data_IF_937761243367
#
_entry.id   IF_937761243367
#
_cell.length_a   1.000
_cell.length_b   1.000
_cell.length_c   1.000
_cell.angle_alpha   90.00
_cell.angle_beta   90.00
_cell.angle_gamma   90.00
#
_symmetry.space_group_name_H-M   'P 1'
#
loop_
_entity.id
_entity.type
_entity.pdbx_description
1 polymer ?
#
# COMPACT_ATOMS: atom_id res chain seq x y z
N UNK A 1 -50.32 4.57 17.28
CA UNK A 1 -50.16 4.36 18.62
C UNK A 1 -48.56 4.09 19.24
N UNK A 2 -48.26 5.13 20.00
CA UNK A 2 -46.68 5.37 20.48
C UNK A 2 -46.97 4.23 21.48
N UNK A 3 -45.52 3.58 21.23
CA UNK A 3 -44.77 2.91 23.13
C UNK A 3 -43.34 3.13 23.32
N UNK A 4 -43.10 3.62 23.76
CA UNK A 4 -41.74 4.72 23.89
C UNK A 4 -41.70 3.36 25.25
N UNK A 5 -40.42 2.49 25.46
CA UNK A 5 -40.08 2.00 26.55
C UNK A 5 -38.38 2.34 27.31
N UNK A 6 -38.49 2.95 28.24
CA UNK A 6 -37.07 3.52 28.98
C UNK A 6 -35.69 2.56 29.14
N UNK A 7 -34.99 2.51 29.03
CA UNK A 7 -33.41 2.42 28.68
C UNK A 7 -33.06 2.69 30.70
N UNK A 8 -32.63 1.07 30.91
CA UNK A 8 -32.33 1.13 32.70
C UNK A 8 -30.75 0.93 32.63
N UNK A 9 -30.13 2.10 33.12
CA UNK A 9 -29.11 2.11 33.49
C UNK A 9 -28.85 1.35 34.58
N UNK A 10 -27.69 0.42 35.08
CA UNK A 10 -26.84 -0.03 35.86
C UNK A 10 -25.83 0.15 35.62
N UNK A 11 -25.14 1.01 37.14
CA UNK A 11 -23.89 0.99 37.68
C UNK A 11 -23.46 -0.26 38.20
N UNK A 12 -22.05 -0.81 37.86
CA UNK A 12 -21.52 -1.64 38.93
C UNK A 12 -20.07 -1.01 38.98
N UNK A 13 -20.34 -0.43 40.32
CA UNK A 13 -18.43 -0.20 41.21
C UNK A 13 -18.23 -1.72 41.45
N UNK A 14 -16.88 -1.97 41.49
CA UNK A 14 -15.40 -3.10 41.59
C UNK A 14 -14.37 -2.56 42.24
N UNK A 15 -14.43 -2.41 43.32
CA UNK A 15 -13.37 -2.18 44.43
C UNK A 15 -12.30 -2.77 43.85
N UNK A 16 -11.03 -2.34 44.06
CA UNK A 16 -9.86 -2.42 44.47
C UNK A 16 -9.35 -3.10 45.31
N UNK A 17 -8.46 -4.46 46.07
CA UNK A 17 -7.73 -3.90 46.85
C UNK A 17 -6.18 -4.06 46.69
N UNK A 18 -5.43 -2.80 47.79
CA UNK A 18 -4.78 -2.90 47.86
C UNK A 18 -3.45 -3.88 49.01
N UNK A 19 -2.64 -4.25 48.27
CA UNK A 19 -2.08 -5.83 49.07
C UNK A 19 -0.46 -4.22 49.57
N UNK A 20 0.11 -4.04 50.47
CA UNK A 20 0.99 -3.40 50.71
C UNK A 20 1.60 -4.57 51.57
N UNK A 21 3.06 -4.68 51.30
CA UNK A 21 4.20 -5.63 52.11
C UNK A 21 5.17 -4.66 52.14
N UNK A 22 5.52 -4.75 53.67
CA UNK A 22 6.60 -3.85 54.37
C UNK A 22 8.00 -4.56 54.52
N UNK A 23 8.75 -3.74 54.13
CA UNK A 23 10.46 -4.21 54.45
C UNK A 23 10.81 -4.47 55.77
N UNK A 24 11.80 -5.35 56.05
CA UNK A 24 12.51 -5.79 57.41
C UNK A 24 13.87 -6.50 56.93
N UNK A 25 14.73 -5.55 58.14
CA UNK A 25 15.85 -5.87 57.63
C UNK A 25 17.16 -6.31 58.71
N UNK A 26 18.24 -6.17 58.37
CA UNK A 26 19.06 -6.81 58.80
C UNK A 26 19.68 -8.04 59.03
N UNK A 27 20.94 -8.43 58.26
CA UNK A 27 21.54 -9.34 59.34
C UNK A 27 23.23 -9.97 58.14
N UNK A 28 23.90 -9.32 59.03
CA UNK A 28 25.92 -9.66 58.83
C UNK A 28 26.04 -11.40 58.45
N UNK A 29 27.54 -11.87 58.11
CA UNK A 29 28.21 -12.78 57.95
C UNK A 29 28.80 -12.97 56.26
N UNK A 30 29.75 -12.63 56.19
CA UNK A 30 31.34 -13.24 55.93
C UNK A 30 31.45 -14.95 55.17
N UNK A 31 32.59 -14.70 54.22
CA UNK A 31 33.15 -15.32 53.68
C UNK A 31 33.17 -16.26 52.07
N UNK A 32 33.83 -16.16 51.46
CA UNK A 32 34.42 -17.17 50.67
C UNK A 32 34.08 -17.50 49.41
N UNK A 33 34.36 -16.99 48.49
CA UNK A 33 35.38 -17.42 46.92
C UNK A 33 34.50 -18.69 45.87
N UNK A 34 34.53 -18.52 45.25
CA UNK A 34 34.59 -18.24 43.36
C UNK A 34 33.69 -19.40 43.04
N UNK A 35 32.76 -19.35 42.24
CA UNK A 35 32.17 -20.58 41.95
C UNK A 35 32.55 -20.12 39.60
N UNK A 36 33.24 -20.47 39.14
CA UNK A 36 33.00 -20.08 37.72
C UNK A 36 31.26 -20.30 37.11
N UNK A 37 30.91 -19.51 37.03
CA UNK A 37 29.82 -19.21 36.06
C UNK A 37 30.24 -19.30 34.55
N UNK A 38 30.14 -20.03 33.71
CA UNK A 38 29.81 -19.40 32.25
C UNK A 38 29.22 -18.17 31.90
N UNK A 39 30.27 -17.54 31.57
CA UNK A 39 29.98 -16.25 30.98
C UNK A 39 28.69 -16.75 29.24
N UNK A 40 27.25 -16.83 29.79
CA UNK A 40 26.31 -17.13 28.60
C UNK A 40 26.72 -15.82 27.91
N UNK A 41 27.32 -15.55 26.67
CA UNK A 41 27.07 -14.04 26.00
C UNK A 41 26.29 -14.54 25.46
N UNK A 42 25.20 -13.63 25.77
CA UNK A 42 23.58 -13.49 24.95
C UNK A 42 24.29 -12.60 23.91
N UNK A 43 24.16 -13.94 22.66
CA UNK A 43 24.16 -13.32 21.41
C UNK A 43 22.84 -12.61 21.01
N UNK A 44 22.90 -11.14 20.91
CA UNK A 44 21.94 -10.83 20.07
C UNK A 44 21.95 -11.00 18.80
N UNK A 45 21.19 -12.29 18.27
CA UNK A 45 21.31 -13.49 17.24
C UNK A 45 19.89 -13.49 17.31
N UNK A 46 18.69 -13.05 16.51
CA UNK A 46 17.27 -13.81 16.52
C UNK A 46 16.19 -12.88 16.66
N UNK A 47 16.27 -11.66 15.91
CA UNK A 47 15.19 -10.97 15.60
C UNK A 47 14.49 -10.85 13.77
N UNK A 48 15.24 -11.51 13.08
CA UNK A 48 15.46 -10.91 11.36
C UNK A 48 14.71 -11.91 10.85
N UNK A 49 15.08 -13.33 10.91
CA UNK A 49 14.13 -14.48 10.26
C UNK A 49 13.02 -15.12 10.72
N UNK A 50 12.17 -14.73 9.74
CA UNK A 50 10.79 -15.91 10.47
C UNK A 50 11.02 -17.17 10.60
N UNK A 51 10.20 -17.64 11.13
CA UNK A 51 10.35 -19.41 12.00
C UNK A 51 9.30 -20.06 11.62
N UNK A 52 9.00 -20.80 10.61
CA UNK A 52 7.96 -21.49 9.96
C UNK A 52 7.32 -22.56 11.02
N UNK A 53 6.43 -22.91 10.90
CA UNK A 53 5.37 -22.31 9.73
C UNK A 53 4.78 -20.97 10.43
N UNK A 54 4.34 -19.96 9.52
CA UNK A 54 4.01 -18.73 10.20
C UNK A 54 2.38 -18.80 9.27
N UNK A 55 2.04 -17.90 10.34
CA UNK A 55 0.26 -17.97 9.67
C UNK A 55 0.28 -16.58 9.61
N UNK A 56 -0.60 -15.68 8.13
CA UNK A 56 -0.67 -14.55 7.93
C UNK A 56 -2.29 -14.63 7.64
N UNK A 57 -3.07 -13.42 8.15
CA UNK A 57 -4.48 -12.67 7.95
C UNK A 57 -4.20 -12.48 6.69
N UNK A 58 -5.09 -12.87 5.06
CA UNK A 58 -4.98 -12.39 4.50
C UNK A 58 -6.56 -12.28 3.31
N UNK A 59 -6.73 -11.38 2.76
CA UNK A 59 -8.05 -11.41 2.40
C UNK A 59 -9.18 -12.79 1.87
N UNK A 60 -8.06 -13.70 1.33
CA UNK A 60 -9.03 -15.17 1.75
C UNK A 60 -9.15 -15.77 3.08
N UNK A 61 -8.41 -15.09 4.17
CA UNK A 61 -8.81 -15.58 5.57
C UNK A 61 -7.12 -15.65 5.99
N UNK A 62 -6.74 -16.66 6.84
CA UNK A 62 -5.81 -17.09 7.13
C UNK A 62 -5.18 -18.08 6.49
N UNK A 63 -3.92 -18.38 6.48
CA UNK A 63 -3.19 -18.84 5.02
C UNK A 63 -1.83 -19.24 6.03
N UNK A 64 -2.02 -20.80 6.47
CA UNK A 64 -0.73 -20.82 6.65
C UNK A 64 0.73 -21.16 5.97
N UNK A 65 1.84 -20.94 5.91
CA UNK A 65 3.20 -21.39 5.45
C UNK A 65 3.76 -22.40 5.77
N UNK A 66 3.99 -23.35 5.78
CA UNK A 66 4.40 -24.26 6.39
C UNK A 66 6.05 -24.62 6.08
N UNK A 67 6.71 -23.55 5.51
CA UNK A 67 8.57 -23.70 5.25
C UNK A 67 8.28 -22.53 4.14
N UNK A 68 9.53 -22.36 4.18
CA UNK A 68 10.19 -20.81 3.55
C UNK A 68 9.87 -21.50 1.70
N UNK A 69 8.89 -20.19 0.96
CA UNK A 69 8.72 -20.87 -0.38
C UNK A 69 10.09 -19.97 -1.08
N UNK A 70 10.33 -21.40 -1.87
CA UNK A 70 11.49 -21.23 -2.98
C UNK A 70 11.57 -21.18 -4.39
N UNK A 71 9.87 -20.96 -4.54
CA UNK A 71 8.94 -21.02 -5.85
C UNK A 71 7.77 -20.90 -5.86
N UNK A 72 8.18 -18.81 -5.80
CA UNK A 72 6.32 -18.27 -5.92
C UNK A 72 6.58 -17.50 -7.32
N UNK A 73 4.98 -17.95 -7.53
CA UNK A 73 4.10 -17.25 -8.64
C UNK A 73 3.83 -16.22 -8.17
N UNK A 74 3.82 -15.46 -8.52
CA UNK A 74 3.30 -13.45 -8.25
C UNK A 74 2.60 -13.21 -9.92
N UNK A 75 1.00 -13.13 -9.23
CA UNK A 75 -0.17 -12.31 -10.46
C UNK A 75 -0.90 -11.15 -10.00
N UNK A 76 0.86 -10.35 -9.55
CA UNK A 76 0.19 -8.93 -9.21
C UNK A 76 1.27 -7.97 -9.57
N UNK A 77 1.32 -7.32 -10.40
CA UNK A 77 2.34 -6.45 -10.35
C UNK A 77 3.35 -5.68 -8.97
N UNK A 78 2.10 -5.19 -8.60
CA UNK A 78 2.57 -4.25 -6.84
C UNK A 78 3.47 -5.88 -6.11
N UNK A 79 2.68 -6.76 -5.98
CA UNK A 79 3.40 -8.02 -5.07
C UNK A 79 4.23 -8.18 -5.48
N UNK A 80 4.36 -8.64 -7.10
CA UNK A 80 6.16 -8.98 -7.84
C UNK A 80 7.33 -7.87 -7.26
N UNK A 81 6.66 -6.51 -7.49
CA UNK A 81 7.50 -5.52 -6.69
C UNK A 81 8.19 -5.17 -5.43
N UNK A 82 6.57 -5.68 -4.47
CA UNK A 82 6.98 -5.81 -2.92
C UNK A 82 7.94 -7.22 -2.82
N UNK A 83 7.93 -8.40 -3.67
CA UNK A 83 8.49 -9.31 -3.61
C UNK A 83 10.20 -9.25 -3.65
N UNK A 84 10.25 -8.27 -4.50
CA UNK A 84 11.83 -8.12 -5.05
C UNK A 84 12.62 -7.14 -3.97
N UNK A 85 11.53 -5.70 -3.32
CA UNK A 85 11.83 -5.28 -2.60
C UNK A 85 12.50 -5.60 -1.13
N UNK A 86 11.42 -6.20 -0.19
CA UNK A 86 11.69 -7.61 0.75
C UNK A 86 13.18 -8.33 0.44
N UNK A 87 13.40 -8.33 -0.65
CA UNK A 87 14.46 -9.20 -0.79
C UNK A 87 14.27 -10.57 -1.41
N UNK A 88 13.17 -11.35 -1.60
CA UNK A 88 12.60 -12.35 -1.94
C UNK A 88 12.32 -12.21 -3.25
N UNK A 89 13.05 -11.53 -4.31
CA UNK A 89 13.11 -11.47 -5.64
C UNK A 89 13.57 -13.14 -6.51
N UNK A 90 14.62 -13.84 -5.74
CA UNK A 90 14.94 -14.73 -6.72
C UNK A 90 13.93 -16.40 -6.14
N UNK A 91 13.14 -15.89 -5.25
CA UNK A 91 12.39 -17.06 -5.50
C UNK A 91 10.78 -17.07 -6.33
N UNK A 92 11.21 -15.77 -7.17
CA UNK A 92 10.02 -15.43 -8.01
C UNK A 92 10.36 -16.05 -9.24
N UNK A 93 9.62 -17.21 -9.55
CA UNK A 93 9.96 -18.10 -11.14
C UNK A 93 8.88 -17.68 -12.08
N UNK A 94 7.72 -17.12 -11.26
CA UNK A 94 7.27 -16.42 -12.60
C UNK A 94 6.13 -15.58 -12.64
N UNK A 95 6.14 -14.37 -13.11
CA UNK A 95 5.39 -13.26 -12.87
C UNK A 95 4.32 -12.92 -14.16
N UNK A 96 2.98 -12.50 -13.67
CA UNK A 96 1.93 -12.06 -14.69
C UNK A 96 2.44 -11.00 -16.01
N UNK A 97 1.79 -10.75 -16.90
CA UNK A 97 2.11 -10.19 -17.95
C UNK A 97 2.09 -8.43 -17.75
N UNK A 98 1.92 -8.22 -16.42
CA UNK A 98 1.98 -6.81 -16.10
C UNK A 98 2.73 -6.74 -15.02
N UNK A 99 3.92 -7.56 -14.77
CA UNK A 99 4.68 -7.45 -13.91
C UNK A 99 5.64 -7.00 -14.51
N UNK A 100 6.38 -6.07 -14.60
CA UNK A 100 7.25 -5.39 -15.69
C UNK A 100 8.16 -4.78 -15.16
N UNK A 101 7.98 -4.46 -13.59
CA UNK A 101 9.21 -3.93 -12.81
C UNK A 101 9.38 -4.86 -11.64
N UNK A 102 10.69 -5.31 -10.52
CA UNK A 102 11.89 -4.60 -11.56
C UNK A 102 12.46 -5.30 -12.99
N UNK A 103 13.18 -5.06 -13.58
CA UNK A 103 13.66 -5.42 -15.07
C UNK A 103 14.16 -6.90 -14.86
N UNK A 104 14.75 -7.62 -14.20
CA UNK A 104 14.83 -8.93 -13.21
C UNK A 104 13.55 -9.47 -13.52
N UNK A 105 12.17 -9.02 -13.28
CA UNK A 105 11.06 -9.60 -13.17
C UNK A 105 10.98 -11.11 -13.97
N UNK A 106 10.52 -12.05 -13.45
CA UNK A 106 10.53 -13.20 -14.52
C UNK A 106 8.99 -13.36 -15.60
N UNK A 107 9.02 -12.32 -16.24
CA UNK A 107 7.45 -11.95 -16.65
C UNK A 107 6.94 -13.27 -17.66
N UNK A 108 6.07 -13.36 -17.72
CA UNK A 108 5.72 -14.24 -18.70
C UNK A 108 4.22 -13.73 -19.03
N UNK A 109 3.44 -14.65 -20.07
CA UNK A 109 2.10 -14.83 -20.40
C UNK A 109 0.80 -15.18 -19.34
N UNK A 110 1.47 -15.16 -17.99
CA UNK A 110 0.15 -15.19 -16.82
C UNK A 110 -0.58 -14.27 -16.86
N UNK A 111 -1.72 -14.29 -16.29
CA UNK A 111 -2.91 -13.51 -16.12
C UNK A 111 -3.45 -13.05 -14.93
N UNK A 112 -3.32 -12.12 -14.06
CA UNK A 112 -4.06 -11.87 -12.55
C UNK A 112 -5.43 -11.76 -12.68
N UNK A 113 -5.77 -11.45 -14.00
CA UNK A 113 -7.27 -11.36 -13.75
C UNK A 113 -8.06 -12.43 -15.03
N UNK A 114 -7.22 -13.45 -15.78
CA UNK A 114 -7.81 -14.19 -16.07
C UNK A 114 -7.20 -15.56 -16.27
N UNK A 115 -6.64 -16.60 -14.50
CA UNK A 115 -5.68 -17.14 -14.23
C UNK A 115 -6.29 -18.12 -15.21
N UNK A 116 -4.63 -18.83 -15.60
CA UNK A 116 -5.14 -20.42 -15.32
C UNK A 116 -4.24 -21.28 -14.80
N UNK A 117 -5.02 -22.00 -13.60
CA UNK A 117 -4.33 -22.89 -13.03
C UNK A 117 -3.47 -24.09 -13.31
N UNK A 118 -3.75 -24.57 -14.85
CA UNK A 118 -3.11 -25.53 -15.27
C UNK A 118 -1.82 -24.47 -15.78
N UNK A 119 -1.80 -23.81 -16.30
CA UNK A 119 -0.42 -23.10 -16.74
C UNK A 119 0.05 -22.37 -15.23
N UNK A 120 -0.31 -21.94 -14.08
CA UNK A 120 0.65 -21.81 -12.99
C UNK A 120 1.29 -23.29 -12.30
N UNK A 121 0.29 -24.13 -12.22
CA UNK A 121 1.10 -25.49 -12.09
C UNK A 121 2.36 -25.89 -12.87
N UNK A 122 2.15 -25.97 -14.15
CA UNK A 122 3.42 -25.86 -14.79
C UNK A 122 4.38 -25.06 -14.43
N UNK A 123 4.63 -24.07 -13.26
CA UNK A 123 5.97 -24.00 -12.84
C UNK A 123 6.56 -24.26 -11.33
N UNK A 124 5.62 -25.24 -11.15
CA UNK A 124 5.98 -25.89 -9.88
C UNK A 124 5.67 -25.13 -8.53
N UNK A 125 5.17 -24.38 -8.23
CA UNK A 125 5.11 -23.17 -7.07
C UNK A 125 4.91 -23.95 -6.06
N UNK A 126 5.31 -23.49 -4.62
CA UNK A 126 5.19 -23.76 -3.50
C UNK A 126 4.06 -22.41 -2.68
N UNK A 127 4.25 -21.51 -3.56
CA UNK A 127 3.19 -20.65 -3.37
C UNK A 127 2.65 -19.40 -4.52
N UNK A 128 1.32 -18.96 -4.39
CA UNK A 128 1.13 -18.22 -5.41
C UNK A 128 0.21 -17.20 -4.49
N UNK A 129 0.69 -15.99 -5.18
CA UNK A 129 0.67 -14.38 -4.96
C UNK A 129 -0.62 -13.62 -5.94
N UNK A 130 -1.62 -13.29 -5.49
CA UNK A 130 -2.32 -12.64 -6.31
C UNK A 130 -3.15 -11.54 -5.70
N UNK A 131 -3.54 -10.36 -6.00
CA UNK A 131 -4.09 -9.07 -5.58
C UNK A 131 -5.90 -9.56 -5.86
N UNK A 132 -6.62 -10.10 -6.42
CA UNK A 132 -7.84 -10.79 -6.12
C UNK A 132 -7.87 -12.09 -6.53
N UNK A 133 -9.44 -12.94 -6.18
CA UNK A 133 -9.75 -14.15 -6.52
C UNK A 133 -10.69 -14.31 -8.00
N UNK A 134 -9.97 -14.24 -9.08
CA UNK A 134 -10.89 -14.19 -9.98
C UNK A 134 -11.08 -15.99 -10.22
N UNK A 135 -12.36 -16.34 -11.07
CA UNK A 135 -12.81 -18.02 -11.35
C UNK A 135 -12.21 -18.77 -10.63
N UNK A 136 -12.26 -18.47 -8.91
CA UNK A 136 -11.82 -19.80 -7.61
C UNK A 136 -10.47 -20.07 -8.05
N UNK A 137 -9.45 -19.20 -8.03
CA UNK A 137 -8.56 -18.80 -8.07
C UNK A 137 -7.93 -19.80 -7.10
N UNK A 138 -8.07 -19.22 -5.77
CA UNK A 138 -7.61 -20.05 -4.46
C UNK A 138 -8.84 -21.44 -4.57
N UNK A 139 -9.30 -21.80 -4.56
CA UNK A 139 -10.07 -22.79 -4.22
C UNK A 139 -9.48 -24.05 -5.28
N UNK A 140 -9.29 -23.39 -6.51
CA UNK A 140 -8.38 -24.44 -7.34
C UNK A 140 -6.70 -24.11 -7.02
N UNK A 141 -6.31 -23.87 -6.57
CA UNK A 141 -4.87 -24.27 -5.53
C UNK A 141 -4.97 -25.20 -4.91
N UNK A 142 -5.91 -24.67 -4.12
CA UNK A 142 -6.21 -25.17 -2.70
C UNK A 142 -6.15 -27.04 -3.01
N UNK A 143 -7.49 -27.24 -4.18
CA UNK A 143 -7.77 -28.75 -4.99
C UNK A 143 -6.13 -29.31 -5.28
N UNK A 144 -5.01 -29.04 -5.82
CA UNK A 144 -3.85 -29.85 -6.20
C UNK A 144 -2.83 -28.85 -4.68
N UNK A 145 -2.91 -28.16 -3.79
CA UNK A 145 -2.18 -28.46 -2.52
C UNK A 145 -1.32 -27.32 -2.48
N UNK A 146 -1.96 -26.56 -3.44
CA UNK A 146 -0.91 -24.78 -3.77
C UNK A 146 -1.32 -23.74 -2.85
N UNK A 147 -0.92 -23.12 -1.96
CA UNK A 147 -1.27 -22.40 -1.03
C UNK A 147 -1.48 -20.73 -1.19
N UNK A 148 -2.03 -20.05 -1.60
CA UNK A 148 -2.16 -18.94 -2.49
C UNK A 148 -2.72 -18.42 -1.09
N UNK A 149 -2.20 -16.84 -1.40
CA UNK A 149 -2.14 -15.91 -0.72
C UNK A 149 -3.05 -14.56 -1.30
N UNK A 150 -4.22 -13.85 -1.44
CA UNK A 150 -4.76 -12.72 -1.98
C UNK A 150 -4.35 -11.28 -0.72
N UNK A 151 -3.52 -10.50 -1.65
CA UNK A 151 -3.48 -8.92 -0.90
C UNK A 151 -4.09 -7.86 -1.63
N UNK A 152 -5.31 -7.84 -1.72
CA UNK A 152 -6.32 -7.13 -2.38
C UNK A 152 -5.52 -5.23 -2.49
N UNK A 153 -5.90 -4.25 -3.56
CA UNK A 153 -5.44 -3.40 -3.68
C UNK A 153 -5.46 -2.74 -2.42
N UNK A 154 -4.13 -2.19 -2.04
CA UNK A 154 -4.94 -0.88 -1.05
C UNK A 154 -5.64 0.07 -0.49
N UNK A 155 -6.08 0.87 0.25
CA UNK A 155 -6.95 2.14 0.16
C UNK A 155 -5.87 2.92 0.86
N UNK A 156 -5.03 2.43 1.81
CA UNK A 156 -4.08 3.37 2.31
C UNK A 156 -2.85 3.13 2.56
N UNK A 157 -1.77 3.48 2.48
CA UNK A 157 -0.16 3.39 2.86
C UNK A 157 -0.03 2.83 3.89
N UNK A 158 -0.71 2.79 5.22
CA UNK A 158 -0.74 1.90 6.38
C UNK A 158 -1.25 -0.04 5.50
N UNK A 159 -2.36 -0.03 4.79
CA UNK A 159 -2.15 -1.06 3.99
C UNK A 159 -1.16 -1.71 3.09
N UNK A 160 -0.12 -0.88 2.51
CA UNK A 160 0.99 -1.05 2.14
C UNK A 160 1.95 -1.93 2.40
N UNK A 161 2.32 -0.73 3.69
CA UNK A 161 3.18 -1.31 4.92
C UNK A 161 3.02 -2.84 5.21
N UNK A 162 1.83 -3.13 5.72
CA UNK A 162 1.07 -4.07 6.03
C UNK A 162 1.71 -5.56 5.00
N UNK A 163 1.00 -5.32 4.07
CA UNK A 163 1.23 -6.12 2.82
C UNK A 163 2.69 -6.34 2.53
N UNK A 164 3.55 -5.25 2.94
CA UNK A 164 5.33 -5.24 2.97
C UNK A 164 5.78 -6.19 4.08
N UNK A 165 5.16 -6.37 4.74
CA UNK A 165 5.54 -7.00 6.71
C UNK A 165 5.03 -8.37 6.13
N UNK A 166 3.90 -8.50 5.41
CA UNK A 166 2.90 -9.82 5.33
C UNK A 166 4.07 -10.72 4.26
N UNK A 167 4.56 -10.27 3.44
CA UNK A 167 5.27 -11.00 2.37
C UNK A 167 6.96 -11.04 2.90
N UNK A 168 7.21 -10.00 3.99
CA UNK A 168 8.36 -10.59 4.33
C UNK A 168 8.39 -11.30 5.42
N UNK A 169 7.19 -11.53 6.18
CA UNK A 169 6.84 -12.70 6.89
C UNK A 169 7.01 -14.13 6.26
N UNK A 170 6.16 -14.25 5.52
CA UNK A 170 5.77 -15.52 4.55
C UNK A 170 6.75 -15.91 3.40
N UNK A 171 7.98 -15.10 3.13
CA UNK A 171 9.03 -14.99 2.57
C UNK A 171 10.32 -15.38 3.23
N UNK A 172 10.41 -15.05 4.58
CA UNK A 172 11.78 -15.56 5.82
C UNK A 172 12.09 -14.05 5.18
N UNK A 173 12.20 -13.07 5.37
CA UNK A 173 12.73 -11.19 5.32
C UNK A 173 12.15 -10.48 6.15
N UNK A 174 11.62 -10.97 7.12
CA UNK A 174 11.07 -9.98 8.38
C UNK A 174 11.90 -8.97 8.34
N UNK A 175 13.52 -8.93 8.82
CA UNK A 175 14.17 -7.89 8.98
C UNK A 175 14.16 -6.79 7.93
N UNK A 176 14.79 -7.18 6.28
CA UNK A 176 14.17 -6.06 5.32
C UNK A 176 13.24 -5.79 5.19
N UNK A 177 12.04 -6.78 5.13
CA UNK A 177 10.58 -5.61 5.20
C UNK A 177 10.60 -4.84 5.74
N UNK A 178 11.05 -4.62 7.19
CA UNK A 178 10.61 -3.91 8.39
C UNK A 178 11.35 -2.55 8.11
N UNK A 179 12.39 -3.07 7.71
CA UNK A 179 13.72 -1.84 7.50
C UNK A 179 13.36 -1.46 6.10
N UNK A 180 12.70 -1.70 5.29
CA UNK A 180 12.08 -1.15 3.87
C UNK A 180 10.81 -0.53 4.30
N UNK A 181 9.90 -0.93 4.96
CA UNK A 181 8.78 -0.02 6.07
C UNK A 181 9.20 1.42 6.29
N UNK A 182 10.32 1.04 7.49
CA UNK A 182 10.71 2.28 8.14
C UNK A 182 11.15 3.58 7.77
N UNK A 183 11.82 2.77 6.22
CA UNK A 183 12.45 4.02 5.56
C UNK A 183 11.46 4.79 4.11
N UNK A 184 10.74 3.63 3.88
CA UNK A 184 8.83 4.18 3.10
C UNK A 184 8.61 5.41 4.15
N UNK A 185 8.36 5.42 5.35
CA UNK A 185 7.41 6.09 6.18
C UNK A 185 8.90 7.06 6.47
N UNK A 186 9.59 7.17 6.53
CA UNK A 186 10.55 8.07 6.64
C UNK A 186 10.55 9.14 5.45
N UNK A 187 10.70 8.75 4.56
CA UNK A 187 10.59 9.42 3.56
C UNK A 187 9.10 9.93 2.74
N UNK A 188 8.04 9.42 3.47
CA UNK A 188 6.77 9.95 3.29
C UNK A 188 6.84 11.04 3.83
N UNK A 189 7.02 10.91 5.50
CA UNK A 189 7.24 12.43 6.54
C UNK A 189 7.87 13.07 6.08
N UNK A 190 9.40 12.94 5.67
CA UNK A 190 10.15 14.02 5.13
C UNK A 190 9.70 14.67 4.04
N UNK A 191 8.70 13.76 2.83
CA UNK A 191 8.18 14.98 1.75
C UNK A 191 6.94 15.30 2.33
N UNK A 192 5.88 15.00 2.96
CA UNK A 192 5.33 15.78 3.83
C UNK A 192 5.19 16.83 4.41
N UNK A 193 6.26 16.84 4.80
CA UNK A 193 7.09 18.07 5.99
C UNK A 193 7.28 19.40 5.01
N UNK A 194 7.31 19.07 3.58
CA UNK A 194 7.72 19.95 2.78
C UNK A 194 6.24 20.86 2.17
N UNK A 195 5.37 20.22 2.66
CA UNK A 195 3.97 21.57 2.48
C UNK A 195 3.99 22.43 3.18
N UNK A 196 3.83 23.88 3.17
CA UNK A 196 3.46 24.57 3.80
C UNK A 196 2.23 24.38 4.67
N UNK A 197 2.07 24.85 6.28
CA UNK A 197 0.75 24.50 6.77
C UNK A 197 -0.49 25.44 6.43
N UNK A 198 0.45 26.61 6.16
CA UNK A 198 -0.60 28.06 5.88
C UNK A 198 -0.87 27.96 4.11
N UNK A 199 -0.29 26.83 3.34
CA UNK A 199 -0.76 27.19 1.94
C UNK A 199 -2.04 27.21 1.66
N UNK A 200 -2.24 28.10 0.44
CA UNK A 200 -3.79 28.13 0.00
C UNK A 200 -4.17 26.25 -0.85
N UNK A 201 -5.46 26.38 -0.40
CA UNK A 201 -5.47 24.87 -1.05
C UNK A 201 -5.58 25.14 -2.62
N UNK A 202 -5.03 23.88 -2.94
CA UNK A 202 -5.32 23.48 -4.11
C UNK A 202 -6.21 22.53 -5.06
N UNK A 203 -6.87 22.60 -5.93
CA UNK A 203 -7.87 21.84 -6.74
C UNK A 203 -6.79 21.06 -7.64
N UNK A 204 -6.91 19.79 -7.81
CA UNK A 204 -7.14 18.68 -8.70
C UNK A 204 -7.67 17.84 -9.98
N UNK A 205 -7.82 16.91 -10.76
CA UNK A 205 -8.13 16.56 -11.60
C UNK A 205 -7.30 15.39 -11.88
N UNK A 206 -7.55 14.37 -11.74
CA UNK A 206 -6.42 12.80 -11.64
C UNK A 206 -6.71 12.22 -13.19
N UNK A 207 -6.50 12.20 -13.80
CA UNK A 207 -6.99 11.49 -15.33
C UNK A 207 -6.33 10.13 -15.46
N UNK A 208 -7.54 9.01 -15.26
CA UNK A 208 -6.98 7.68 -15.01
C UNK A 208 -7.00 7.20 -17.02
N UNK A 209 -8.26 8.03 -17.72
CA UNK A 209 -8.33 7.32 -19.49
C UNK A 209 -8.86 8.68 -19.82
N UNK A 210 -8.27 8.31 -21.44
CA UNK A 210 -9.54 9.41 -22.37
C UNK A 210 -10.81 9.53 -22.09
N UNK A 211 -11.37 8.67 -21.23
CA UNK A 211 -12.88 8.44 -21.29
C UNK A 211 -13.63 9.27 -19.86
N UNK A 212 -12.41 10.29 -19.63
CA UNK A 212 -12.53 11.04 -18.30
C UNK A 212 -13.12 9.90 -16.58
N UNK A 213 -12.35 8.91 -17.01
CA UNK A 213 -12.48 8.03 -16.04
C UNK A 213 -11.57 8.79 -14.55
N UNK A 214 -11.51 8.64 -13.43
CA UNK A 214 -10.64 9.73 -12.54
C UNK A 214 -11.03 8.77 -11.56
N UNK A 215 -10.33 9.42 -9.85
CA UNK A 215 -10.51 9.15 -9.03
C UNK A 215 -10.86 9.72 -7.81
N UNK A 216 -11.49 9.13 -6.92
CA UNK A 216 -11.67 10.70 -5.63
C UNK A 216 -10.80 10.44 -4.46
N UNK A 217 -10.96 11.17 -3.55
CA UNK A 217 -10.12 11.34 -1.95
C UNK A 217 -9.72 9.98 -1.57
N UNK A 218 -11.39 9.41 -1.56
CA UNK A 218 -11.54 7.86 -0.98
C UNK A 218 -10.61 6.38 -1.43
N UNK A 219 -10.11 6.50 -2.41
CA UNK A 219 -8.92 5.77 -2.74
C UNK A 219 -7.50 6.02 -2.45
N UNK A 220 -6.61 5.37 -3.15
CA UNK A 220 -5.30 5.27 -2.50
C UNK A 220 -4.60 5.91 -3.35
N UNK A 221 -4.68 6.47 -4.66
CA UNK A 221 -4.07 7.54 -5.26
C UNK A 221 -4.63 8.61 -4.62
N UNK A 222 -5.95 8.74 -3.76
CA UNK A 222 -6.79 10.07 -3.66
C UNK A 222 -5.91 10.39 -2.31
N UNK A 223 -5.46 9.43 -1.33
CA UNK A 223 -4.72 9.61 -0.51
C UNK A 223 -3.55 9.93 -0.31
N UNK A 224 -2.99 9.45 -1.84
CA UNK A 224 -1.44 10.71 -1.79
C UNK A 224 -1.19 12.00 -2.08
N UNK A 225 -2.54 12.54 -2.96
CA UNK A 225 -2.97 13.75 -2.97
C UNK A 225 -3.48 14.36 -1.54
N UNK A 226 -3.98 13.79 -1.14
CA UNK A 226 -4.72 14.36 0.10
C UNK A 226 -3.37 14.50 1.06
N UNK A 227 -2.73 13.86 1.10
CA UNK A 227 -1.05 13.77 1.95
C UNK A 227 -0.47 15.26 1.53
N UNK A 228 -0.49 15.60 0.25
CA UNK A 228 0.06 16.61 0.12
C UNK A 228 -0.95 17.73 0.03
N UNK A 229 -2.22 17.37 0.62
CA UNK A 229 -2.89 18.81 1.18
C UNK A 229 -3.73 19.30 -0.30
N UNK A 230 -4.00 18.72 -1.21
CA UNK A 230 -4.70 18.81 -2.14
C UNK A 230 -6.26 18.35 -2.10
N UNK A 231 -7.19 18.86 -2.85
CA UNK A 231 -8.42 18.94 -3.06
C UNK A 231 -9.12 18.40 -4.08
N UNK A 232 -10.08 17.36 -4.54
CA UNK A 232 -9.95 16.51 -5.39
C UNK A 232 -11.20 16.85 -5.47
N UNK A 233 -11.38 17.39 -6.98
CA UNK A 233 -12.77 18.12 -7.87
C UNK A 233 -13.60 16.62 -7.99
N UNK A 234 -13.08 15.69 -7.54
CA UNK A 234 -14.46 14.11 -8.14
C UNK A 234 -15.27 14.07 -6.91
N UNK A 235 -14.70 14.60 -5.60
CA UNK A 235 -15.10 14.23 -4.52
C UNK A 235 -16.62 14.97 -4.99
N UNK A 236 -16.97 15.92 -5.57
CA UNK A 236 -18.11 16.43 -5.90
C UNK A 236 -18.91 15.59 -6.83
N UNK A 237 -18.61 15.11 -7.36
CA UNK A 237 -19.04 14.25 -9.06
C UNK A 237 -20.23 13.25 -8.20
N UNK A 238 -21.00 13.45 -8.89
CA UNK A 238 -22.92 12.79 -8.62
C UNK A 238 -22.49 10.96 -8.16
N UNK A 239 -21.42 10.42 -8.77
CA UNK A 239 -21.12 9.01 -8.95
C UNK A 239 -19.60 8.53 -7.52
N UNK A 240 -19.20 9.71 -6.91
CA UNK A 240 -17.95 9.36 -6.88
C UNK A 240 -18.11 8.61 -5.45
N UNK A 241 -19.26 7.84 -4.98
CA UNK A 241 -19.21 6.80 -4.01
C UNK A 241 -18.25 5.57 -4.09
N UNK A 242 -18.50 5.35 -5.61
CA UNK A 242 -17.70 4.18 -5.86
C UNK A 242 -15.97 4.56 -5.73
N UNK A 243 -15.75 5.49 -5.80
CA UNK A 243 -14.03 5.92 -5.83
C UNK A 243 -13.49 5.88 -6.83
N UNK A 244 -14.25 5.83 -8.12
CA UNK A 244 -13.81 5.35 -9.77
C UNK A 244 -14.56 6.68 -10.13
N UNK A 245 -15.20 7.55 -10.27
CA UNK A 245 -16.13 8.15 -11.25
C UNK A 245 -15.60 8.18 -12.66
N UNK A 246 -16.68 8.26 -13.77
CA UNK A 246 -16.44 9.49 -14.99
C UNK A 246 -16.86 10.61 -14.89
N UNK A 247 -16.20 11.53 -14.94
CA UNK A 247 -16.88 12.62 -15.06
C UNK A 247 -17.45 13.31 -16.72
N UNK A 248 -18.01 14.06 -16.73
CA UNK A 248 -17.97 15.04 -17.99
C UNK A 248 -17.17 16.30 -18.40
N UNK A 249 -16.78 16.31 -19.71
CA UNK A 249 -16.01 16.99 -19.98
C UNK A 249 -16.24 18.93 -19.27
N UNK A 250 -17.73 19.02 -18.90
CA UNK A 250 -18.53 20.34 -18.36
C UNK A 250 -17.97 20.11 -17.09
N UNK A 251 -18.09 19.04 -16.25
CA UNK A 251 -17.91 19.21 -14.82
C UNK A 251 -16.22 19.66 -14.87
N UNK A 252 -15.84 19.29 -15.58
CA UNK A 252 -14.09 19.56 -15.54
C UNK A 252 -13.97 20.81 -15.36
N UNK A 253 -14.42 21.21 -16.76
CA UNK A 253 -14.59 22.90 -17.08
C UNK A 253 -15.10 24.12 -15.77
N UNK A 254 -16.54 23.56 -15.07
CA UNK A 254 -17.09 24.14 -14.54
C UNK A 254 -16.36 23.74 -12.83
N UNK A 255 -15.72 23.08 -12.42
CA UNK A 255 -14.93 22.72 -11.67
C UNK A 255 -13.40 23.57 -11.59
N UNK A 256 -13.31 23.46 -12.93
CA UNK A 256 -11.78 24.56 -13.12
C UNK A 256 -10.95 24.07 -11.71
N UNK A 257 -10.01 22.87 -12.32
CA UNK A 257 -8.90 22.37 -11.45
C UNK A 257 -7.66 23.30 -11.62
N UNK A 258 -6.97 23.46 -10.54
CA UNK A 258 -5.48 24.22 -10.53
C UNK A 258 -4.92 23.37 -11.51
N UNK A 259 -4.28 22.48 -11.34
CA UNK A 259 -3.72 21.41 -11.85
C UNK A 259 -4.31 20.18 -12.39
N UNK A 260 -3.94 19.65 -13.36
CA UNK A 260 -4.62 17.94 -14.25
C UNK A 260 -3.21 17.22 -14.37
N UNK A 261 -3.41 16.08 -13.09
CA UNK A 261 -2.29 14.67 -13.65
C UNK A 261 -3.15 14.16 -14.50
N UNK A 262 -2.19 12.87 -15.44
CA UNK A 262 -2.75 12.26 -16.17
C UNK A 262 -1.63 11.08 -16.22
N UNK A 263 -2.39 10.07 -16.13
CA UNK A 263 -2.07 8.32 -15.64
C UNK A 263 -1.99 8.06 -17.28
N UNK A 264 -2.46 7.99 -17.88
CA UNK A 264 -2.61 7.64 -19.70
C UNK A 264 -1.58 7.80 -20.44
N UNK A 265 -0.61 8.81 -20.25
CA UNK A 265 0.26 8.66 -21.06
C UNK A 265 1.39 7.96 -21.02
N UNK A 266 2.85 7.80 -21.61
CA UNK A 266 3.65 6.65 -21.91
C UNK A 266 3.70 6.60 -23.69
N UNK A 267 4.20 5.24 -23.78
CA UNK A 267 5.31 5.16 -25.29
C UNK A 267 3.29 5.02 -26.26
N UNK A 268 2.97 6.46 -27.01
CA UNK A 268 1.79 6.13 -27.85
C UNK A 268 0.56 6.52 -26.88
N UNK A 269 0.57 7.03 -26.19
CA UNK A 269 -0.36 7.55 -25.18
C UNK A 269 -1.16 9.09 -25.04
N UNK A 270 -2.06 9.72 -24.21
CA UNK A 270 -2.13 10.84 -24.54
C UNK A 270 -0.85 11.74 -23.71
N UNK A 271 -0.73 12.58 -24.41
CA UNK A 271 0.34 13.90 -23.92
C UNK A 271 -0.43 15.37 -23.42
N UNK A 272 0.22 15.98 -22.63
CA UNK A 272 -0.55 17.46 -22.10
C UNK A 272 -1.01 17.95 -22.78
N UNK A 273 -0.41 18.29 -24.53
CA UNK A 273 -1.25 19.21 -25.60
C UNK A 273 -2.35 18.60 -26.33
N UNK A 274 -2.80 17.24 -25.89
CA UNK A 274 -3.71 16.55 -26.27
C UNK A 274 -4.71 17.12 -24.92
N UNK A 275 -4.47 17.19 -24.17
CA UNK A 275 -5.39 18.18 -23.23
C UNK A 275 -5.54 19.05 -23.37
N UNK A 276 -4.33 19.82 -23.48
CA UNK A 276 -4.68 21.25 -23.58
C UNK A 276 -5.87 22.07 -24.63
N UNK A 277 -5.73 20.65 -25.87
CA UNK A 277 -6.47 21.02 -26.86
C UNK A 277 -8.28 20.79 -27.06
N UNK A 278 -8.23 20.39 -25.74
CA UNK A 278 -9.54 20.01 -25.66
C UNK A 278 -10.66 20.61 -25.97
N UNK A 279 -11.98 20.46 -26.78
CA UNK A 279 -13.12 21.85 -26.84
C UNK A 279 -13.06 22.52 -25.14
N UNK A 280 -13.01 23.92 -25.01
CA UNK A 280 -13.37 24.49 -24.13
C UNK A 280 -12.18 24.46 -22.71
N UNK A 281 -10.98 23.79 -23.00
CA UNK A 281 -10.38 23.49 -21.99
C UNK A 281 -9.19 24.33 -21.97
N UNK A 282 -9.38 25.37 -23.18
CA UNK A 282 -8.38 26.65 -22.77
C UNK A 282 -8.64 27.46 -21.91
N UNK A 283 -9.84 27.58 -21.35
CA UNK A 283 -10.04 28.30 -20.21
C UNK A 283 -9.98 27.54 -18.41
N UNK A 284 -9.29 26.63 -18.76
CA UNK A 284 -9.07 26.18 -17.50
C UNK A 284 -7.58 26.73 -16.86
N UNK A 285 -7.84 27.12 -16.01
CA UNK A 285 -6.44 27.58 -14.77
C UNK A 285 -5.28 26.51 -14.84
N UNK A 286 -5.22 25.12 -14.95
CA UNK A 286 -4.37 24.54 -15.22
C UNK A 286 -3.60 24.16 -16.39
N UNK A 287 -4.51 24.64 -17.52
CA UNK A 287 -4.12 24.94 -19.08
C UNK A 287 -3.18 26.00 -19.47
N UNK A 288 -4.19 27.23 -18.83
CA UNK A 288 -3.66 28.44 -18.95
C UNK A 288 -2.48 28.63 -18.49
N UNK A 289 -1.93 28.04 -17.02
CA UNK A 289 -0.66 28.37 -16.35
C UNK A 289 0.40 27.13 -16.79
N UNK A 290 -0.05 26.18 -17.81
CA UNK A 290 1.15 25.37 -17.96
C UNK A 290 1.00 23.74 -17.27
N UNK A 291 -0.08 23.62 -16.44
CA UNK A 291 -0.30 22.83 -14.84
C UNK A 291 -0.78 21.72 -15.34
N UNK A 292 -0.14 20.87 -16.51
CA UNK A 292 -0.80 19.87 -16.89
C UNK A 292 0.46 18.53 -16.75
N UNK A 293 0.29 18.04 -15.98
CA UNK A 293 1.56 16.62 -15.26
C UNK A 293 1.35 15.36 -15.49
N UNK A 294 2.01 14.91 -16.32
CA UNK A 294 2.10 13.27 -16.77
C UNK A 294 2.87 12.91 -15.32
N UNK A 295 2.07 11.37 -14.96
CA UNK A 295 2.59 10.59 -13.93
C UNK A 295 2.57 9.42 -14.70
N UNK A 296 3.26 8.58 -13.89
CA UNK A 296 3.91 7.22 -14.76
C UNK A 296 2.28 6.03 -14.39
N UNK A 297 1.54 5.86 -14.91
CA UNK A 297 0.91 4.97 -14.87
C UNK A 297 0.95 3.49 -13.56
N UNK A 298 2.56 3.26 -13.91
CA UNK A 298 2.33 2.10 -13.23
C UNK A 298 3.01 2.24 -11.66
N UNK A 299 3.59 3.24 -11.50
CA UNK A 299 4.02 4.08 -10.29
C UNK A 299 2.47 4.36 -9.44
N UNK A 300 1.64 5.72 -10.52
CA UNK A 300 0.56 6.03 -9.69
C UNK A 300 -0.35 4.56 -9.54
N UNK A 301 -0.90 3.81 -10.35
CA UNK A 301 -1.52 2.77 -9.88
C UNK A 301 -1.19 1.29 -9.36
N UNK A 302 -0.39 1.86 -8.34
CA UNK A 302 0.77 0.65 -7.76
C UNK A 302 1.02 1.13 -6.52
N UNK A 303 -0.01 0.07 -5.24
CA UNK A 303 0.13 0.23 -3.89
C UNK A 303 1.81 -0.29 -3.37
N UNK A 304 2.61 -0.28 -4.33
CA UNK A 304 4.32 -0.81 -3.66
C UNK A 304 4.89 0.42 -3.56
N UNK A 305 6.62 -0.10 -3.16
CA UNK A 305 7.46 0.94 -2.36
C UNK A 305 7.51 1.83 -3.51
N UNK A 306 7.29 1.94 -4.67
CA UNK A 306 7.96 3.60 -5.54
C UNK A 306 6.65 4.28 -5.14
N UNK A 307 5.92 4.13 -4.34
CA UNK A 307 4.98 4.92 -4.57
C UNK A 307 4.98 6.59 -3.83
N UNK A 308 6.25 6.55 -2.97
CA UNK A 308 6.87 7.64 -2.87
C UNK A 308 7.48 8.26 -3.79
N UNK A 309 7.68 7.92 -5.10
CA UNK A 309 8.20 8.65 -6.26
C UNK A 309 6.69 9.15 -6.87
N UNK A 310 5.81 8.95 -6.20
CA UNK A 310 4.61 9.17 -6.67
C UNK A 310 4.44 10.49 -5.95
N UNK A 311 4.14 10.33 -4.87
CA UNK A 311 4.48 11.32 -4.01
C UNK A 311 5.15 12.77 -3.59
N UNK A 312 6.04 12.37 -4.05
CA UNK A 312 7.29 13.77 -4.38
C UNK A 312 6.75 14.20 -5.49
N UNK A 313 6.40 13.38 -6.60
CA UNK A 313 5.92 14.36 -7.84
C UNK A 313 4.60 15.31 -7.72
N UNK A 314 3.62 14.73 -7.04
CA UNK A 314 2.61 15.65 -6.56
C UNK A 314 3.49 16.96 -5.10
N UNK A 315 3.76 16.59 -4.50
CA UNK A 315 4.26 17.54 -3.18
C UNK A 315 5.09 18.32 -3.97
N UNK A 316 6.28 18.05 -5.04
CA UNK A 316 6.59 18.98 -6.15
C UNK A 316 6.11 20.17 -6.47
N UNK A 317 5.01 19.27 -7.20
CA UNK A 317 3.67 20.52 -8.35
C UNK A 317 3.34 21.26 -6.88
N UNK A 318 2.83 20.99 -5.90
CA UNK A 318 1.89 21.51 -4.62
C UNK A 318 2.88 22.50 -4.71
N UNK A 319 4.10 22.41 -4.29
CA UNK A 319 4.66 23.50 -3.68
C UNK A 319 5.25 24.50 -4.65
N UNK A 320 5.66 24.18 -5.90
CA UNK A 320 5.38 24.91 -6.75
C UNK A 320 4.40 25.93 -7.28
N UNK A 321 3.09 25.94 -6.54
CA UNK A 321 1.88 26.55 -6.54
C UNK A 321 2.15 27.33 -5.20
N UNK A 322 2.62 27.15 -4.41
CA UNK A 322 3.00 28.23 -3.10
C UNK A 322 3.30 29.77 -3.42
N UNK A 323 2.52 30.88 -3.15
CA UNK A 323 3.06 32.48 -3.27
C UNK A 323 4.30 32.36 -3.21
N UNK A 324 5.60 32.79 -3.78
CA UNK A 324 6.77 32.69 -3.55
C UNK A 324 6.35 34.53 -2.84
N UNK A 325 6.97 34.45 -1.26
CA UNK A 325 6.63 35.60 -0.30
C UNK A 325 7.57 36.39 -0.89
#
# INVERSE_FOLDING_TARGET
LRTTRPLRLALLAAALPLVLVACGDDGDGDSAAPSDAPSSAAGTDGGDEATFPVTIETANGPVEIAEQPEQIVSLSATATEMLFAVGAGEAVVAADSFSNYPAEAPTTDLSGLEPNIEAIVGYDPDLVIASNDPGELVSGLDAVGIPAIVLPAAVTLDDTYTQLEQLGAVTGHVGDAAELVGELQADVDELVAQVPADAPPVTYYHELDPNFFTVTSSTFIGEIYSMAGMTNIADEAPDAAGGYPQLSPEFVVTANPDVIFFADGGAGGVVAEDIASRPGWDQLTAVQEDRIVEVDPDIASRWGPRIVDFLRTVIEERTALAPVE
#
